data_IF_442579873558
#
_entry.id   IF_442579873558
#
_cell.length_a   1.000
_cell.length_b   1.000
_cell.length_c   1.000
_cell.angle_alpha   90.00
_cell.angle_beta   90.00
_cell.angle_gamma   90.00
#
_symmetry.space_group_name_H-M   'P 1'
#
loop_
_entity.id
_entity.type
_entity.pdbx_description
1 polymer ?
#
# COMPACT_ATOMS: atom_id res chain seq x y z
N UNK A 1 -42.19 -3.14 7.64
CA UNK A 1 -41.16 -2.54 8.26
C UNK A 1 -39.57 -2.32 7.91
N UNK A 2 -39.34 -0.89 7.87
CA UNK A 2 -38.46 -0.82 7.12
C UNK A 2 -36.67 -0.75 7.90
N UNK A 3 -36.11 -1.66 7.22
CA UNK A 3 -34.93 -1.60 7.34
C UNK A 3 -33.86 0.05 7.43
N UNK A 4 -33.60 0.07 8.73
CA UNK A 4 -33.09 1.64 7.98
C UNK A 4 -31.58 0.94 8.46
N UNK A 5 -30.98 0.88 7.40
CA UNK A 5 -29.96 0.68 6.74
C UNK A 5 -28.50 1.82 7.15
N UNK A 6 -27.85 1.46 8.33
CA UNK A 6 -27.15 2.39 8.70
C UNK A 6 -25.68 2.10 8.40
N UNK A 7 -25.51 3.16 7.24
CA UNK A 7 -24.60 3.18 6.56
C UNK A 7 -23.30 4.18 7.57
N UNK A 8 -22.97 3.44 8.75
CA UNK A 8 -21.73 4.35 9.17
C UNK A 8 -20.90 4.75 8.16
N UNK A 9 -20.28 5.93 8.13
CA UNK A 9 -19.57 6.36 6.98
C UNK A 9 -17.90 6.46 7.58
N UNK A 10 -17.32 5.06 7.63
CA UNK A 10 -15.98 5.32 8.58
C UNK A 10 -15.45 6.24 7.57
N UNK A 11 -15.32 6.92 8.02
CA UNK A 11 -13.72 7.93 7.27
C UNK A 11 -12.24 7.66 8.05
N UNK A 12 -11.68 7.05 6.93
CA UNK A 12 -10.12 6.62 6.77
C UNK A 12 -9.45 7.92 7.01
N UNK A 13 -8.65 8.02 7.63
CA UNK A 13 -7.42 9.03 8.01
C UNK A 13 -6.52 8.88 6.46
N UNK A 14 -6.88 10.25 5.94
CA UNK A 14 -5.63 10.46 4.95
C UNK A 14 -4.54 9.42 4.85
N UNK A 15 -3.48 9.50 6.24
CA UNK A 15 -2.31 8.91 6.35
C UNK A 15 -3.27 7.30 7.29
N UNK A 16 -2.80 6.06 6.28
CA UNK A 16 -3.10 4.70 7.41
C UNK A 16 -1.74 3.92 7.73
N UNK A 17 -1.95 3.90 9.01
CA UNK A 17 -0.51 2.80 9.29
C UNK A 17 -0.44 1.29 8.78
N UNK A 18 -0.21 0.95 7.94
CA UNK A 18 -0.26 0.06 7.12
C UNK A 18 0.19 -1.82 7.55
N UNK A 19 -0.64 -1.66 9.37
CA UNK A 19 -0.16 -2.69 10.14
C UNK A 19 -2.07 -2.73 10.59
N UNK A 20 -2.40 -1.43 10.30
CA UNK A 20 -4.09 -1.34 10.58
C UNK A 20 -4.74 -1.70 9.03
N UNK A 21 -3.93 -1.93 7.96
CA UNK A 21 -4.31 -2.70 6.59
C UNK A 21 -5.86 -3.72 7.12
N UNK A 22 -6.61 -3.60 6.34
CA UNK A 22 -7.87 -4.95 6.16
C UNK A 22 -7.27 -6.13 6.18
N UNK A 23 -6.57 -6.29 5.44
CA UNK A 23 -5.91 -7.44 4.58
C UNK A 23 -4.80 -7.65 4.87
N UNK A 24 -3.79 -8.51 5.44
CA UNK A 24 -2.23 -8.63 4.71
C UNK A 24 -2.22 -10.11 4.20
N UNK A 25 -1.62 -10.09 3.05
CA UNK A 25 -1.18 -11.76 2.58
C UNK A 25 0.46 -12.07 2.12
N UNK A 26 0.77 -12.75 3.10
CA UNK A 26 1.87 -13.18 2.84
C UNK A 26 3.29 -11.82 3.68
N UNK A 27 2.99 -11.34 4.51
CA UNK A 27 3.38 -9.96 5.15
C UNK A 27 3.38 -10.48 6.74
N UNK A 28 4.48 -9.50 6.92
CA UNK A 28 4.49 -10.07 8.83
C UNK A 28 4.36 -8.43 9.11
N UNK A 29 3.59 -8.31 10.58
CA UNK A 29 3.23 -6.90 10.75
C UNK A 29 4.26 -6.91 12.18
N UNK A 30 4.69 -5.42 12.60
CA UNK A 30 5.97 -5.43 13.15
C UNK A 30 5.45 -4.21 13.99
N UNK A 31 6.42 -3.95 14.90
CA UNK A 31 5.88 -2.42 15.61
C UNK A 31 6.32 -1.12 14.82
N UNK A 32 5.35 -0.70 14.16
CA UNK A 32 5.10 0.61 13.42
C UNK A 32 5.52 0.11 11.98
N UNK A 33 4.31 -0.71 11.51
CA UNK A 33 4.66 -1.21 10.32
C UNK A 33 4.26 -2.66 9.64
N UNK A 34 4.69 -2.98 8.27
CA UNK A 34 5.18 -4.25 7.88
C UNK A 34 6.27 -4.58 7.39
N UNK A 35 6.56 -6.11 7.79
CA UNK A 35 8.01 -6.08 7.51
C UNK A 35 7.65 -7.41 6.32
N UNK A 36 8.69 -8.06 5.40
CA UNK A 36 9.04 -9.61 4.92
C UNK A 36 8.27 -9.18 3.18
N UNK A 37 8.58 -7.90 2.69
CA UNK A 37 7.67 -7.85 1.48
C UNK A 37 8.44 -8.19 0.09
N UNK A 38 7.93 -10.03 0.20
CA UNK A 38 8.11 -10.73 -1.17
C UNK A 38 7.47 -10.12 -2.65
N UNK A 39 8.14 -10.99 -3.79
CA UNK A 39 6.76 -10.56 -4.57
C UNK A 39 5.79 -11.70 -4.79
N UNK A 40 4.57 -10.76 -5.12
CA UNK A 40 3.10 -10.99 -5.15
C UNK A 40 2.94 -10.69 -3.80
N UNK A 41 3.46 -10.04 -2.10
CA UNK A 41 2.67 -10.29 -0.96
C UNK A 41 2.27 -8.69 -1.28
N UNK A 42 1.22 -8.77 -0.67
CA UNK A 42 0.17 -7.48 -0.88
C UNK A 42 -0.82 -7.30 0.28
N UNK A 43 -1.31 -6.12 0.82
CA UNK A 43 -1.79 -5.31 1.53
C UNK A 43 -3.30 -4.51 1.19
N UNK A 44 -4.26 -5.05 1.84
CA UNK A 44 -5.72 -4.14 1.42
C UNK A 44 -6.18 -3.34 1.86
N UNK A 45 -6.56 -2.33 1.43
CA UNK A 45 -7.33 -1.06 2.20
C UNK A 45 -8.71 -1.20 1.06
N UNK A 46 -10.04 -1.08 2.12
CA UNK A 46 -11.23 -1.11 1.64
C UNK A 46 -11.89 -0.09 1.72
N UNK A 47 -12.89 -0.03 0.57
CA UNK A 47 -13.29 1.33 0.82
C UNK A 47 -13.09 2.31 0.51
N UNK A 48 -11.94 2.83 -0.40
CA UNK A 48 -11.71 4.42 -0.56
C UNK A 48 -12.38 4.75 -1.82
N UNK A 49 -12.44 5.71 -1.28
CA UNK A 49 -12.72 7.14 -2.32
C UNK A 49 -11.74 7.68 -3.07
N UNK A 50 -11.82 7.49 -3.78
CA UNK A 50 -10.42 7.89 -5.04
C UNK A 50 -11.23 9.47 -5.50
N UNK A 51 -12.31 10.02 -5.63
CA UNK A 51 -12.51 11.00 -6.26
C UNK A 51 -11.78 12.56 -6.45
N UNK A 52 -10.88 12.58 -5.00
CA UNK A 52 -10.07 13.94 -4.60
C UNK A 52 -8.60 13.20 -4.72
N UNK A 53 -8.34 12.38 -4.78
CA UNK A 53 -6.78 11.77 -4.24
C UNK A 53 -6.25 11.73 -5.46
N UNK A 54 -4.75 12.25 -5.42
CA UNK A 54 -3.84 12.47 -6.52
C UNK A 54 -2.36 12.08 -6.66
N UNK A 55 -1.94 11.27 -5.45
CA UNK A 55 -0.83 10.96 -5.32
C UNK A 55 -1.11 10.25 -3.97
N UNK A 56 -0.17 8.92 -4.04
CA UNK A 56 0.46 8.05 -2.50
C UNK A 56 1.91 8.43 -2.42
N UNK A 57 1.69 8.92 -1.14
CA UNK A 57 3.01 9.30 -0.28
C UNK A 57 3.07 7.92 0.26
N UNK A 58 4.26 6.97 0.68
CA UNK A 58 4.91 5.69 1.36
C UNK A 58 5.66 6.16 2.38
N UNK A 59 6.08 5.95 3.16
CA UNK A 59 6.83 6.10 4.31
C UNK A 59 7.24 4.61 4.17
N UNK A 60 8.86 3.80 4.11
CA UNK A 60 9.64 2.93 3.83
C UNK A 60 11.37 2.78 4.13
N UNK A 61 11.31 1.98 4.22
CA UNK A 61 12.88 1.36 4.38
C UNK A 61 12.99 0.27 3.64
N UNK A 62 13.91 0.04 3.18
CA UNK A 62 14.39 -0.99 2.03
C UNK A 62 15.65 -1.19 1.56
N UNK A 63 16.27 -2.05 1.67
CA UNK A 63 17.72 -1.88 1.52
C UNK A 63 18.00 -2.12 0.20
N UNK A 64 17.35 -3.15 -0.34
CA UNK A 64 17.86 -3.60 -1.94
C UNK A 64 16.86 -2.95 -3.49
N UNK A 65 17.63 -3.15 -4.18
CA UNK A 65 16.96 -2.15 -5.83
C UNK A 65 15.96 -3.28 -6.18
N UNK A 66 15.31 -2.87 -7.21
CA UNK A 66 14.28 -3.61 -7.69
C UNK A 66 13.13 -3.57 -6.98
N UNK A 67 12.87 -3.31 -6.01
CA UNK A 67 11.55 -3.73 -5.13
C UNK A 67 10.37 -2.12 -5.98
N UNK A 68 8.84 -2.60 -5.63
CA UNK A 68 8.16 -1.98 -6.47
C UNK A 68 6.78 -2.15 -5.94
N UNK A 69 6.22 -1.42 -5.46
CA UNK A 69 4.98 -1.47 -5.26
C UNK A 69 3.84 -1.09 -6.30
N UNK A 70 2.80 -1.79 -6.73
CA UNK A 70 1.62 -2.16 -8.08
C UNK A 70 0.68 -1.62 -7.11
N UNK A 71 -0.48 -0.70 -7.33
CA UNK A 71 -1.70 -0.64 -6.54
C UNK A 71 -3.01 -0.80 -7.15
N UNK A 72 -4.08 -1.29 -7.01
CA UNK A 72 -4.49 -2.09 -8.16
C UNK A 72 -6.29 -2.39 -7.61
N UNK A 73 -7.04 -1.92 -8.37
CA UNK A 73 -8.61 -1.77 -7.18
C UNK A 73 -9.26 -3.10 -7.80
N UNK A 74 -10.15 -3.19 -6.86
CA UNK A 74 -11.04 -4.68 -6.72
C UNK A 74 -9.81 -5.95 -6.38
N UNK A 75 -9.33 -6.56 -7.14
CA UNK A 75 -7.94 -7.15 -7.17
C UNK A 75 -6.94 -7.13 -7.11
N UNK A 76 -5.74 -8.40 -6.51
CA UNK A 76 -4.17 -7.65 -6.68
C UNK A 76 -3.79 -7.59 -8.54
N UNK A 77 -4.74 -8.31 -9.18
CA UNK A 77 -4.35 -8.09 -10.64
C UNK A 77 -5.41 -7.23 -11.21
N UNK A 78 -6.20 -6.77 -10.69
CA UNK A 78 -7.03 -5.73 -11.32
C UNK A 78 -6.58 -4.76 -11.62
N UNK A 79 -6.94 -3.52 -12.45
CA UNK A 79 -6.61 -2.21 -13.29
C UNK A 79 -5.52 -1.73 -12.35
N UNK A 80 -4.16 -1.44 -12.87
CA UNK A 80 -3.04 -0.93 -12.23
C UNK A 80 -3.91 0.79 -12.42
N UNK A 81 -3.53 1.42 -10.61
CA UNK A 81 -4.33 2.70 -10.25
C UNK A 81 -3.10 3.22 -10.16
N UNK A 82 -1.76 2.84 -9.59
CA UNK A 82 -0.30 3.62 -9.55
C UNK A 82 0.78 2.66 -9.22
N UNK A 83 1.87 2.92 -9.38
CA UNK A 83 2.73 1.93 -9.19
C UNK A 83 4.56 2.71 -9.03
N UNK A 84 4.78 2.92 -7.95
CA UNK A 84 6.37 3.10 -7.13
C UNK A 84 7.21 2.64 -7.15
N UNK A 85 8.56 2.32 -7.79
CA UNK A 85 9.35 1.87 -7.66
C UNK A 85 10.61 2.65 -6.63
N UNK A 86 11.30 1.81 -5.62
CA UNK A 86 11.38 2.29 -4.49
C UNK A 86 12.59 2.37 -4.69
N UNK A 87 13.56 3.45 -4.24
CA UNK A 87 15.15 3.64 -4.44
C UNK A 87 15.72 3.28 -2.89
N UNK A 88 16.67 2.54 -3.07
CA UNK A 88 17.30 1.38 -1.80
C UNK A 88 18.14 2.97 -0.74
N UNK A 89 17.23 2.43 0.64
CA UNK A 89 17.91 3.53 1.65
C UNK A 89 19.32 2.57 2.29
N UNK A 90 19.47 3.34 2.61
CA UNK A 90 20.98 3.04 3.43
C UNK A 90 21.21 2.06 4.37
N UNK A 91 20.15 1.98 4.94
CA UNK A 91 20.11 0.42 5.87
C UNK A 91 18.46 0.25 6.15
N UNK A 92 18.21 -0.57 6.72
CA UNK A 92 16.81 -1.20 6.91
C UNK A 92 15.90 -0.48 7.85
N UNK A 93 16.33 0.59 8.71
CA UNK A 93 16.23 1.61 9.69
C UNK A 93 15.92 2.58 9.33
N UNK A 94 16.43 3.07 7.69
CA UNK A 94 16.33 4.66 7.63
C UNK A 94 15.27 4.63 6.49
N UNK A 95 14.31 5.15 7.14
CA UNK A 95 13.06 5.86 6.53
C UNK A 95 12.96 6.78 5.21
N UNK A 96 12.48 6.56 4.37
CA UNK A 96 12.48 7.56 3.53
C UNK A 96 10.91 7.82 2.98
N UNK A 97 10.53 8.76 2.51
CA UNK A 97 9.31 9.07 1.77
C UNK A 97 9.42 9.04 -0.04
N UNK A 98 8.83 8.41 -0.51
CA UNK A 98 8.30 8.46 -1.64
C UNK A 98 6.80 8.96 -2.21
N UNK A 99 7.08 9.87 -3.31
CA UNK A 99 5.59 9.68 -3.45
C UNK A 99 5.40 9.32 -5.13
N UNK A 100 4.07 8.68 -5.65
CA UNK A 100 3.68 8.89 -6.98
C UNK A 100 2.16 9.39 -7.35
N UNK A 101 2.06 9.52 -8.74
CA UNK A 101 0.45 9.50 -8.86
C UNK A 101 -0.20 8.36 -8.87
N UNK A 102 -1.72 8.70 -8.52
CA UNK A 102 -2.63 8.21 -8.54
C UNK A 102 -3.26 8.48 -10.16
N UNK A 103 -3.35 7.22 -11.00
CA UNK A 103 -4.09 7.82 -12.03
C UNK A 103 -5.30 8.16 -12.24
N UNK A 104 -6.31 8.94 -13.08
CA UNK A 104 -7.88 9.54 -12.66
C UNK A 104 -8.61 8.06 -12.50
N UNK A 105 -9.36 8.27 -11.40
CA UNK A 105 -10.10 7.11 -11.14
C UNK A 105 -11.12 7.69 -9.89
N UNK A 106 -12.28 7.28 -10.68
CA UNK A 106 -13.76 7.91 -9.28
C UNK A 106 -14.45 6.83 -8.62
N UNK A 107 -14.65 7.43 -7.72
CA UNK A 107 -15.58 6.53 -7.23
C UNK A 107 -14.88 5.56 -6.00
N UNK A 108 -15.65 4.68 -5.51
CA UNK A 108 -15.20 3.73 -3.96
C UNK A 108 -14.81 2.43 -4.33
N UNK A 109 -13.16 2.30 -4.20
CA UNK A 109 -12.58 1.06 -4.37
C UNK A 109 -12.01 0.38 -3.67
N UNK A 110 -12.00 -0.86 -3.47
CA UNK A 110 -10.99 -1.66 -2.73
C UNK A 110 -9.51 -1.96 -3.26
N UNK A 111 -8.35 -1.16 -2.52
CA UNK A 111 -6.98 -1.20 -3.02
C UNK A 111 -6.36 -2.08 -2.67
N UNK A 112 -5.52 -2.86 -3.63
CA UNK A 112 -4.90 -4.00 -3.41
C UNK A 112 -3.42 -3.61 -3.63
N UNK A 113 -2.41 -3.23 -2.55
CA UNK A 113 -1.12 -2.29 -3.04
C UNK A 113 -0.46 -4.08 -2.60
N UNK A 114 0.80 -4.27 -4.37
CA UNK A 114 1.08 -5.54 -4.49
C UNK A 114 2.54 -5.34 -4.44
N UNK A 115 3.38 -6.02 -4.04
CA UNK A 115 5.27 -5.66 -3.74
C UNK A 115 5.23 -6.61 -4.84
N UNK A 116 5.92 -6.18 -6.18
CA UNK A 116 6.57 -7.08 -6.94
C UNK A 116 8.23 -6.95 -7.26
N UNK A 117 9.02 -7.92 -7.24
CA UNK A 117 10.72 -7.56 -7.80
C UNK A 117 11.12 -8.17 -8.50
N UNK A 118 11.84 -7.68 -9.19
CA UNK A 118 12.46 -8.04 -10.65
C UNK A 118 13.38 -8.93 -10.79
N UNK A 119 13.99 -9.27 -9.17
CA UNK A 119 14.95 -10.42 -8.94
C UNK A 119 14.26 -11.34 -7.67
N UNK A 120 13.84 -12.91 -8.22
CA UNK A 120 13.81 -13.67 -7.19
C UNK A 120 14.68 -14.18 -6.07
N UNK A 121 15.63 -13.26 -5.51
CA UNK A 121 16.13 -13.35 -4.09
C UNK A 121 15.26 -13.52 -3.08
N UNK A 122 14.55 -14.60 -2.95
CA UNK A 122 13.48 -14.84 -1.84
C UNK A 122 14.03 -14.96 -0.68
N UNK A 123 15.64 -15.02 -0.31
CA UNK A 123 16.09 -14.68 0.88
C UNK A 123 16.67 -14.17 1.56
N UNK A 124 16.29 -12.35 1.69
CA UNK A 124 16.75 -11.40 2.09
C UNK A 124 15.64 -10.57 2.36
N UNK A 125 15.12 -10.34 3.88
CA UNK A 125 14.12 -9.76 4.49
C UNK A 125 14.86 -8.13 3.71
N UNK A 126 13.80 -8.03 2.56
CA UNK A 126 13.78 -6.40 1.68
C UNK A 126 12.98 -5.23 2.36
N UNK A 127 13.11 -5.33 4.07
CA UNK A 127 12.24 -3.45 4.41
C UNK A 127 11.35 -3.59 4.25
N UNK A 128 10.75 -2.20 5.19
CA UNK A 128 9.55 -2.03 5.64
C UNK A 128 8.95 -1.13 5.55
N UNK A 129 7.74 -1.12 5.70
CA UNK A 129 6.20 -0.09 5.23
C UNK A 129 6.15 0.11 6.50
N UNK A 130 5.86 1.90 6.78
CA UNK A 130 5.18 2.11 7.98
C UNK A 130 3.71 2.34 7.79
N UNK A 131 3.98 3.57 6.69
CA UNK A 131 2.13 4.42 6.43
C UNK A 131 1.85 4.46 5.07
N UNK A 132 1.14 4.46 4.33
CA UNK A 132 0.66 4.92 3.46
C UNK A 132 0.03 6.07 3.21
N UNK A 133 0.52 7.43 2.71
CA UNK A 133 -1.00 8.59 2.57
C UNK A 133 -1.45 8.94 1.49
N UNK A 134 -2.70 9.44 1.50
CA UNK A 134 -3.46 9.85 0.19
C UNK A 134 -3.46 11.13 0.13
N UNK A 135 -2.67 11.50 -1.15
CA UNK A 135 -2.63 12.99 -0.93
C UNK A 135 -4.04 13.60 -2.28
N UNK A 136 -4.12 14.97 -1.87
CA UNK A 136 -5.29 15.50 -3.24
C UNK A 136 -4.86 16.08 -4.09
#
# INVERSE_FOLDING_TARGET
MPLTTRTSLWLRPAQVEVEQADSLYQIRKERGGISGLKNGSFFVLKNIDLKEIKNLTYRYAVSEPGVQIEVHTGSPGGPLLSTLSYTPSESADAYAEASTPVKTSSGIHDLYFVFVRKEDNASKNSGALDWVRFGR
#
